data_IF_267754963741
#
_entry.id   IF_267754963741
#
_cell.length_a   1.000
_cell.length_b   1.000
_cell.length_c   1.000
_cell.angle_alpha   90.00
_cell.angle_beta   90.00
_cell.angle_gamma   90.00
#
_symmetry.space_group_name_H-M   'P 1'
#
loop_
_entity.id
_entity.type
_entity.pdbx_description
1 polymer ?
#
# COMPACT_ATOMS: atom_id res chain seq x y z
N UNK A 1 -7.83 -12.54 12.78
CA UNK A 1 -7.59 -13.89 13.18
C UNK A 1 -6.41 -15.33 13.36
N UNK A 2 -5.86 -15.25 14.41
CA UNK A 2 -4.53 -16.47 13.55
C UNK A 2 -5.48 -17.70 13.23
N UNK A 3 -5.17 -18.05 12.33
CA UNK A 3 -5.93 -19.48 11.69
C UNK A 3 -5.19 -20.51 12.22
N UNK A 4 -4.25 -20.69 12.93
CA UNK A 4 -3.31 -21.71 13.68
C UNK A 4 -4.24 -22.15 15.20
N UNK A 5 -4.35 -23.36 15.38
CA UNK A 5 -4.57 -23.82 16.55
C UNK A 5 -4.11 -22.80 18.16
N UNK A 6 -5.07 -22.74 18.99
CA UNK A 6 -4.54 -21.91 19.80
C UNK A 6 -3.55 -22.52 20.93
N UNK A 7 -2.71 -23.70 20.72
CA UNK A 7 -1.46 -23.72 21.28
C UNK A 7 -0.44 -22.71 20.67
N UNK A 8 -0.26 -21.77 21.53
CA UNK A 8 0.62 -20.64 21.91
C UNK A 8 0.96 -20.16 20.46
N UNK A 9 0.66 -18.74 20.18
CA UNK A 9 1.12 -18.07 19.34
C UNK A 9 2.57 -17.54 20.07
N UNK A 10 3.20 -19.15 19.15
CA UNK A 10 4.51 -19.09 19.28
C UNK A 10 5.49 -17.65 18.43
N UNK A 11 6.27 -16.48 19.05
CA UNK A 11 6.61 -15.82 18.27
C UNK A 11 7.82 -16.87 17.22
N UNK A 12 7.56 -16.54 16.02
CA UNK A 12 8.80 -17.19 15.01
C UNK A 12 8.22 -18.11 14.41
N UNK A 13 6.81 -18.16 13.67
CA UNK A 13 6.48 -19.20 12.67
C UNK A 13 6.13 -18.03 11.97
N UNK A 14 7.50 -18.28 10.49
CA UNK A 14 7.93 -17.29 9.53
C UNK A 14 6.86 -18.50 8.04
N UNK A 15 6.17 -17.88 7.36
CA UNK A 15 5.59 -18.68 6.02
C UNK A 15 6.26 -18.38 5.06
N UNK A 16 7.21 -19.52 4.62
CA UNK A 16 7.60 -19.60 3.42
C UNK A 16 7.37 -19.54 2.26
N UNK A 17 5.83 -20.30 2.08
CA UNK A 17 4.97 -20.22 0.87
C UNK A 17 4.58 -21.96 1.06
N UNK A 18 5.60 -22.54 1.67
CA UNK A 18 5.17 -23.78 1.25
C UNK A 18 4.30 -24.16 1.85
N UNK A 19 3.66 -24.94 0.69
CA UNK A 19 1.70 -25.37 1.68
C UNK A 19 1.80 -26.22 2.89
N UNK A 20 2.97 -27.18 3.27
CA UNK A 20 2.57 -27.52 4.27
C UNK A 20 2.37 -26.76 5.68
N UNK A 21 2.51 -25.87 5.34
CA UNK A 21 2.45 -24.76 6.72
C UNK A 21 0.88 -24.33 6.92
N UNK A 22 0.07 -24.30 5.79
CA UNK A 22 -0.79 -23.70 5.61
C UNK A 22 -1.89 -25.56 5.88
N UNK A 23 -2.32 -26.38 5.06
CA UNK A 23 -2.47 -27.79 5.37
C UNK A 23 -1.85 -28.78 6.12
N UNK A 24 -1.69 -28.42 7.23
CA UNK A 24 -0.89 -29.39 8.21
C UNK A 24 -1.84 -29.80 9.70
N UNK A 25 -1.62 -30.45 10.89
CA UNK A 25 -2.48 -30.71 12.00
C UNK A 25 -2.42 -29.62 13.09
N UNK A 26 -1.88 -28.38 12.70
CA UNK A 26 -2.07 -27.08 12.91
C UNK A 26 -2.68 -25.47 12.76
N UNK A 27 -3.43 -26.20 11.61
CA UNK A 27 -4.66 -25.25 11.45
C UNK A 27 -5.89 -25.82 12.07
N UNK A 28 -6.51 -24.11 12.42
CA UNK A 28 -7.63 -24.86 13.50
C UNK A 28 -8.60 -25.08 12.58
N UNK A 29 -8.92 -25.76 12.33
CA UNK A 29 -10.73 -26.36 11.39
C UNK A 29 -11.60 -25.99 12.09
N UNK A 30 -11.88 -25.86 12.89
CA UNK A 30 -13.48 -25.17 13.82
C UNK A 30 -13.28 -23.39 13.39
N UNK A 31 -12.18 -23.29 13.88
CA UNK A 31 -11.93 -21.53 13.25
C UNK A 31 -12.69 -21.17 11.31
N UNK A 32 -12.06 -22.23 10.87
CA UNK A 32 -11.63 -22.38 9.32
C UNK A 32 -13.08 -22.35 9.33
N UNK A 33 -14.15 -23.70 9.24
CA UNK A 33 -15.42 -24.04 9.25
C UNK A 33 -16.27 -22.51 9.82
N UNK A 34 -16.39 -21.89 10.54
CA UNK A 34 -16.66 -21.01 11.67
C UNK A 34 -16.98 -20.47 9.96
N UNK A 35 -15.74 -19.52 9.76
CA UNK A 35 -15.36 -18.20 8.88
C UNK A 35 -15.91 -19.03 7.58
N UNK A 36 -15.94 -19.84 6.64
CA UNK A 36 -16.64 -20.19 5.76
C UNK A 36 -17.80 -20.51 5.81
N UNK A 37 -18.66 -20.83 7.00
CA UNK A 37 -20.17 -20.45 7.31
C UNK A 37 -20.59 -19.17 7.67
N UNK A 38 -20.03 -18.63 7.99
CA UNK A 38 -19.83 -16.94 7.98
C UNK A 38 -20.17 -16.28 6.74
N UNK A 39 -19.16 -16.39 5.97
CA UNK A 39 -18.97 -16.29 4.60
C UNK A 39 -19.98 -16.73 3.62
N UNK A 40 -20.34 -17.89 3.71
CA UNK A 40 -21.73 -18.40 2.99
C UNK A 40 -23.05 -17.64 3.26
N UNK A 41 -23.39 -17.44 5.25
CA UNK A 41 -24.37 -17.03 5.35
C UNK A 41 -24.45 -15.43 5.27
N UNK A 42 -23.71 -14.70 4.85
CA UNK A 42 -23.37 -13.01 4.85
C UNK A 42 -24.27 -13.14 3.36
N UNK A 43 -23.14 -13.93 2.27
CA UNK A 43 -23.16 -13.79 0.86
C UNK A 43 -24.71 -14.19 0.91
N UNK A 44 -25.20 -15.24 1.50
CA UNK A 44 -26.80 -15.66 0.92
C UNK A 44 -27.91 -14.46 1.70
N UNK A 45 -27.59 -13.70 2.33
CA UNK A 45 -28.36 -12.67 3.17
C UNK A 45 -28.12 -11.28 2.32
N UNK A 46 -27.07 -11.09 1.88
CA UNK A 46 -27.00 -9.76 1.36
C UNK A 46 -25.56 -9.84 0.24
N UNK A 47 -26.01 -10.46 -1.06
CA UNK A 47 -24.87 -10.71 -2.24
C UNK A 47 -24.10 -10.01 -2.53
N UNK A 48 -24.56 -8.82 -2.37
CA UNK A 48 -23.14 -7.77 -2.54
C UNK A 48 -22.38 -7.26 -1.12
N UNK A 49 -22.46 -8.04 -0.39
CA UNK A 49 -21.40 -7.72 1.21
C UNK A 49 -20.15 -7.60 0.44
N UNK A 50 -19.07 -7.24 1.40
CA UNK A 50 -17.71 -7.20 1.16
C UNK A 50 -17.35 -7.92 2.37
N UNK A 51 -16.51 -8.64 2.23
CA UNK A 51 -15.90 -9.58 3.36
C UNK A 51 -14.31 -9.33 3.33
N UNK A 52 -13.62 -8.61 4.23
CA UNK A 52 -12.01 -9.06 4.29
C UNK A 52 -11.09 -9.61 5.10
N UNK A 53 -10.19 -10.28 4.66
CA UNK A 53 -9.48 -11.36 5.38
C UNK A 53 -8.05 -10.44 6.27
N UNK A 54 -7.69 -10.30 7.18
CA UNK A 54 -6.75 -9.45 7.66
C UNK A 54 -5.80 -10.97 8.14
N UNK A 55 -5.16 -11.58 7.20
CA UNK A 55 -4.47 -13.11 7.29
C UNK A 55 -3.15 -12.28 6.49
N UNK A 56 -1.97 -12.03 7.58
CA UNK A 56 -0.49 -12.34 7.50
C UNK A 56 0.18 -13.95 6.68
N UNK A 57 -0.56 -14.71 6.82
CA UNK A 57 0.00 -16.15 6.70
C UNK A 57 0.21 -16.09 5.13
N UNK A 58 -0.80 -15.85 4.34
CA UNK A 58 -0.49 -15.93 2.96
C UNK A 58 -1.13 -16.94 2.51
N UNK A 59 -2.39 -18.09 3.41
CA UNK A 59 -3.24 -19.01 3.27
C UNK A 59 -3.89 -19.48 1.98
N UNK A 60 -3.25 -19.87 0.73
CA UNK A 60 -4.02 -20.36 -0.16
C UNK A 60 -5.82 -20.77 -0.08
N UNK A 61 -6.64 -20.38 -0.90
CA UNK A 61 -7.82 -20.43 -1.14
C UNK A 61 -8.96 -19.75 0.03
N UNK A 62 -8.24 -18.83 0.37
CA UNK A 62 -8.69 -18.24 1.23
C UNK A 62 -9.96 -16.93 0.86
N UNK A 63 -9.37 -16.38 -0.21
CA UNK A 63 -10.56 -15.54 -0.98
C UNK A 63 -10.92 -16.18 -2.08
N UNK A 64 -11.51 -17.85 -2.11
CA UNK A 64 -11.98 -18.27 -3.58
C UNK A 64 -13.39 -19.23 -2.52
N UNK A 65 -14.65 -19.10 -3.31
CA UNK A 65 -15.83 -19.04 -3.29
C UNK A 65 -15.86 -20.62 -1.90
N UNK A 66 -16.61 -20.56 -1.05
CA UNK A 66 -17.32 -21.34 -0.10
C UNK A 66 -17.32 -23.27 -0.87
N UNK A 67 -18.40 -22.76 -2.34
CA UNK A 67 -18.87 -23.59 -3.07
C UNK A 67 -17.77 -24.86 -3.89
N UNK A 68 -16.68 -24.05 -4.38
CA UNK A 68 -15.32 -24.27 -4.31
C UNK A 68 -13.93 -24.89 -3.17
N UNK A 69 -14.50 -25.06 -2.39
CA UNK A 69 -13.66 -25.49 -1.36
C UNK A 69 -13.39 -24.25 -0.66
N UNK A 70 -12.70 -22.97 -1.15
CA UNK A 70 -12.02 -21.89 -0.12
C UNK A 70 -13.12 -21.34 1.31
N UNK A 71 -12.45 -20.64 1.61
CA UNK A 71 -13.22 -20.06 2.92
C UNK A 71 -14.10 -18.56 3.00
N UNK A 72 -14.30 -18.46 1.61
CA UNK A 72 -15.51 -17.86 1.30
C UNK A 72 -15.18 -16.06 1.12
N UNK A 73 -13.74 -15.81 1.53
CA UNK A 73 -13.14 -14.24 1.44
C UNK A 73 -13.63 -13.15 0.27
N UNK A 74 -13.70 -12.19 0.24
CA UNK A 74 -13.75 -11.93 -1.11
C UNK A 74 -12.46 -10.94 -1.36
N UNK A 75 -11.30 -10.33 -0.65
CA UNK A 75 -10.53 -10.17 -0.23
C UNK A 75 -9.73 -10.46 0.52
N UNK A 76 -8.24 -10.15 0.28
CA UNK A 76 -6.89 -9.82 1.70
C UNK A 76 -6.56 -8.98 1.49
N UNK A 77 -5.83 -8.52 2.83
CA UNK A 77 -4.81 -7.38 2.85
C UNK A 77 -3.36 -8.14 2.17
N UNK A 78 -3.07 -7.04 1.28
CA UNK A 78 -1.19 -7.10 1.30
C UNK A 78 -0.59 -6.69 1.75
N UNK A 79 -0.50 -7.37 3.21
CA UNK A 79 0.47 -6.92 4.39
C UNK A 79 1.86 -6.95 4.40
N UNK A 80 2.39 -7.42 3.41
CA UNK A 80 3.86 -7.43 2.52
C UNK A 80 4.23 -5.84 2.13
N UNK A 81 3.27 -5.30 1.78
CA UNK A 81 3.93 -3.99 0.77
C UNK A 81 4.13 -2.87 1.84
N UNK A 82 3.24 -2.79 2.70
CA UNK A 82 3.46 -1.83 4.00
C UNK A 82 4.89 -2.18 4.50
N UNK A 83 5.48 -3.13 4.77
CA UNK A 83 6.82 -3.80 5.39
C UNK A 83 7.82 -3.32 4.70
N UNK A 84 7.70 -3.64 2.83
CA UNK A 84 8.81 -3.62 1.89
C UNK A 84 8.96 -1.75 1.71
N UNK A 85 8.12 -1.18 1.67
CA UNK A 85 8.40 0.59 2.01
C UNK A 85 9.41 0.87 3.32
N UNK A 86 9.01 0.58 4.00
CA UNK A 86 9.51 0.44 5.98
C UNK A 86 10.75 0.10 5.62
N UNK A 87 11.50 -0.93 4.90
CA UNK A 87 12.36 -2.20 4.55
C UNK A 87 13.37 -0.79 3.89
N UNK A 88 12.88 -0.28 2.73
CA UNK A 88 13.27 0.67 1.67
C UNK A 88 13.68 1.82 2.17
N UNK A 89 13.33 2.53 3.44
CA UNK A 89 13.64 3.75 3.63
C UNK A 89 14.20 3.55 5.12
N UNK A 90 13.86 2.58 5.66
CA UNK A 90 14.70 2.19 6.93
C UNK A 90 16.45 1.65 6.65
N UNK A 91 16.51 0.68 5.89
CA UNK A 91 17.67 0.35 5.86
C UNK A 91 18.64 0.36 4.21
N UNK A 92 18.24 1.47 3.53
CA UNK A 92 18.35 1.32 2.06
C UNK A 92 18.53 2.98 2.26
N UNK A 93 19.73 3.51 1.31
CA UNK A 93 19.60 4.24 0.53
C UNK A 93 18.82 4.46 -0.99
N UNK A 94 18.58 5.25 -1.75
CA UNK A 94 17.26 5.71 -2.88
C UNK A 94 18.41 4.78 -4.00
N UNK A 95 19.50 5.13 -4.01
CA UNK A 95 20.37 4.53 -5.32
C UNK A 95 20.96 2.69 -4.80
N UNK A 96 20.61 2.11 -3.85
CA UNK A 96 20.39 0.85 -3.20
C UNK A 96 19.09 0.66 -3.47
N UNK A 97 17.85 1.05 -3.81
CA UNK A 97 16.55 0.40 -4.23
C UNK A 97 16.45 -0.58 -5.01
N UNK A 98 16.41 -1.77 -4.67
CA UNK A 98 16.22 -2.80 -5.80
C UNK A 98 15.15 -2.66 -6.02
N UNK A 99 14.82 -2.75 -7.99
CA UNK A 99 13.53 -2.53 -8.45
C UNK A 99 12.58 -3.61 -8.40
N UNK A 100 13.16 -4.97 -9.16
CA UNK A 100 13.02 -5.67 -9.39
C UNK A 100 12.48 -6.68 -8.27
N UNK A 101 13.25 -6.47 -6.91
CA UNK A 101 12.57 -7.08 -5.27
C UNK A 101 10.95 -6.28 -5.37
N UNK A 102 11.55 -4.60 -5.11
CA UNK A 102 10.18 -3.88 -5.06
C UNK A 102 8.73 -4.66 -6.17
N UNK A 103 9.10 -4.52 -6.85
CA UNK A 103 8.25 -4.58 -8.26
C UNK A 103 7.57 -6.12 -7.98
N UNK A 104 8.38 -6.92 -7.38
CA UNK A 104 8.61 -8.49 -7.00
C UNK A 104 7.28 -8.48 -6.16
N UNK A 105 7.35 -7.51 -4.87
CA UNK A 105 7.16 -7.43 -3.77
C UNK A 105 4.94 -7.03 -4.48
N UNK A 106 5.04 -5.90 -5.14
CA UNK A 106 4.03 -5.79 -5.43
C UNK A 106 3.05 -6.57 -6.24
N UNK A 107 3.75 -7.58 -6.82
CA UNK A 107 3.30 -8.53 -8.00
C UNK A 107 2.86 -9.77 -7.91
N UNK A 108 3.77 -10.19 -6.75
CA UNK A 108 3.66 -11.70 -5.69
C UNK A 108 2.39 -11.95 -4.93
N UNK A 109 1.43 -12.17 -5.54
CA UNK A 109 0.22 -12.31 -5.63
C UNK A 109 -1.16 -13.48 -6.12
N UNK A 110 -1.43 -14.31 -5.14
CA UNK A 110 -2.79 -16.00 -5.68
C UNK A 110 -3.03 -14.96 -6.88
N UNK A 111 -3.07 -15.68 -8.15
CA UNK A 111 -4.20 -15.61 -9.46
C UNK A 111 -5.36 -16.17 -8.85
N UNK A 112 -6.46 -15.28 -9.32
CA UNK A 112 -7.62 -15.61 -8.59
C UNK A 112 -8.31 -15.23 -6.98
N UNK A 113 -6.93 -14.58 -6.56
CA UNK A 113 -7.32 -14.32 -4.94
C UNK A 113 -7.22 -12.74 -4.95
N UNK A 114 -8.58 -11.64 -4.55
CA UNK A 114 -8.31 -10.30 -4.81
C UNK A 114 -7.49 -10.15 -3.28
N UNK A 115 -6.62 -8.51 -3.77
CA UNK A 115 -5.69 -8.03 -2.67
C UNK A 115 -6.34 -6.93 -2.63
N UNK A 116 -6.60 -6.23 -1.36
CA UNK A 116 -6.18 -5.15 -1.25
C UNK A 116 -5.17 -4.55 -0.77
N UNK A 117 -4.24 -3.39 -1.49
CA UNK A 117 -3.07 -2.68 -1.22
C UNK A 117 -3.51 -1.78 -0.82
N UNK A 118 -2.33 -1.06 -0.04
CA UNK A 118 -2.28 0.18 0.97
C UNK A 118 -0.34 0.46 1.22
N UNK A 119 0.33 1.28 1.01
CA UNK A 119 1.21 1.67 1.15
C UNK A 119 1.26 1.38 2.40
N UNK A 120 0.66 2.06 3.27
CA UNK A 120 0.78 2.15 5.11
C UNK A 120 -0.71 1.44 5.92
N UNK A 121 -0.21 1.24 7.22
CA UNK A 121 -1.47 1.15 7.70
C UNK A 121 -1.83 1.90 9.10
N UNK A 122 -2.74 1.56 9.55
CA UNK A 122 -2.93 2.35 11.49
C UNK A 122 -1.93 2.21 12.21
N UNK A 123 -0.96 1.13 11.82
CA UNK A 123 -0.02 0.15 12.89
C UNK A 123 0.91 1.42 12.91
N UNK A 124 1.34 1.44 11.42
CA UNK A 124 2.69 2.61 11.43
C UNK A 124 2.11 3.99 11.78
N UNK A 125 1.25 4.38 11.98
CA UNK A 125 0.68 5.28 12.68
C UNK A 125 0.21 5.95 14.14
N UNK A 126 0.82 4.65 15.00
CA UNK A 126 1.02 4.66 16.50
C UNK A 126 2.36 5.02 17.02
N UNK A 127 2.13 5.88 17.97
CA UNK A 127 3.18 6.10 18.74
C UNK A 127 4.40 4.32 18.80
N UNK A 128 5.70 5.17 18.43
CA UNK A 128 6.65 3.88 18.21
C UNK A 128 6.66 2.86 16.52
N UNK A 129 5.99 3.61 16.02
CA UNK A 129 6.51 3.74 14.76
C UNK A 129 6.14 4.75 13.99
N UNK A 130 7.04 5.00 13.07
CA UNK A 130 6.84 6.46 11.61
C UNK A 130 5.92 6.08 10.19
N UNK A 131 5.16 7.07 10.37
CA UNK A 131 4.29 6.83 9.05
C UNK A 131 5.18 7.17 7.43
N UNK A 132 4.50 7.09 6.22
CA UNK A 132 5.75 7.12 5.27
C UNK A 132 6.38 8.97 5.34
N UNK A 133 5.48 9.57 5.48
CA UNK A 133 5.51 10.92 5.44
C UNK A 133 6.86 11.56 6.41
N UNK A 134 6.42 10.87 7.81
CA UNK A 134 7.93 11.05 8.67
C UNK A 134 8.90 10.38 8.44
N UNK A 135 8.79 9.16 7.93
CA UNK A 135 9.90 8.39 7.29
C UNK A 135 10.62 9.58 6.26
N UNK A 136 9.91 9.92 5.22
CA UNK A 136 10.67 10.67 4.66
C UNK A 136 10.94 12.73 4.63
N UNK A 137 10.45 12.92 5.67
CA UNK A 137 11.10 14.08 5.73
C UNK A 137 11.48 14.21 7.42
N UNK A 138 10.94 13.60 7.78
CA UNK A 138 11.34 13.75 9.93
C UNK A 138 11.19 15.16 10.18
N UNK A 139 11.76 15.61 11.04
CA UNK A 139 11.65 16.77 11.70
C UNK A 139 11.49 17.69 10.31
N UNK A 140 11.80 18.24 9.43
CA UNK A 140 11.95 18.95 8.99
C UNK A 140 10.86 19.24 8.01
N UNK A 141 9.43 18.22 8.64
CA UNK A 141 8.15 18.84 8.25
C UNK A 141 7.59 19.42 9.13
N UNK A 142 7.47 19.68 10.55
CA UNK A 142 7.31 21.20 11.03
C UNK A 142 8.24 22.11 10.70
N UNK A 143 9.44 22.31 10.01
CA UNK A 143 10.22 23.64 9.93
C UNK A 143 9.93 23.81 8.33
N UNK A 144 9.68 23.39 7.65
CA UNK A 144 9.66 23.26 5.97
C UNK A 144 8.67 22.39 5.22
N UNK A 145 7.35 22.74 5.75
CA UNK A 145 5.91 22.68 5.29
C UNK A 145 5.33 23.52 4.76
N UNK A 146 6.06 24.74 5.27
CA UNK A 146 5.30 26.33 4.65
C UNK A 146 5.60 26.10 3.22
N UNK A 147 5.04 27.39 2.60
CA UNK A 147 4.77 27.30 1.01
C UNK A 147 5.85 28.54 0.92
N UNK A 148 5.77 29.43 2.04
CA UNK A 148 6.59 30.93 2.44
C UNK A 148 8.24 30.07 2.81
N UNK A 149 8.65 29.45 3.22
CA UNK A 149 10.14 28.82 3.80
C UNK A 149 10.81 27.85 2.92
N UNK A 150 12.16 27.88 2.38
CA UNK A 150 12.56 27.37 1.66
C UNK A 150 12.27 25.72 1.18
N UNK A 151 12.23 25.22 -0.03
CA UNK A 151 12.12 24.13 -0.29
C UNK A 151 13.11 23.17 -0.05
N UNK A 152 13.40 22.72 0.75
CA UNK A 152 14.58 21.77 1.00
C UNK A 152 14.65 20.50 0.35
N UNK A 153 15.95 19.96 -0.21
CA UNK A 153 15.63 18.84 -0.67
C UNK A 153 15.41 17.51 -0.38
N UNK A 154 15.18 17.96 1.33
CA UNK A 154 14.56 16.85 1.52
C UNK A 154 12.90 16.81 1.78
N UNK A 155 12.02 17.87 1.80
CA UNK A 155 10.64 18.19 1.64
C UNK A 155 10.64 17.95 0.06
N UNK A 156 11.47 18.17 -0.89
CA UNK A 156 11.09 18.10 -1.70
C UNK A 156 11.17 16.66 -2.41
N UNK A 157 12.36 15.65 -2.04
CA UNK A 157 12.33 14.27 -2.00
C UNK A 157 10.89 13.45 -1.47
N UNK A 158 10.90 14.23 -0.05
CA UNK A 158 9.55 13.59 0.67
C UNK A 158 7.97 13.37 -0.26
N UNK A 159 8.29 14.87 -0.77
CA UNK A 159 7.03 15.21 -1.45
C UNK A 159 6.65 14.18 -2.31
N UNK A 160 7.82 13.98 -3.01
CA UNK A 160 7.74 13.12 -5.01
C UNK A 160 7.73 11.68 -4.33
N UNK A 161 8.56 11.03 -3.13
CA UNK A 161 8.68 9.98 -2.82
C UNK A 161 6.92 9.30 -2.07
N UNK A 162 6.61 10.34 -1.55
CA UNK A 162 5.29 9.84 -0.80
C UNK A 162 4.30 9.79 -1.95
N UNK A 163 4.05 10.75 -2.96
CA UNK A 163 3.47 10.61 -4.27
C UNK A 163 3.57 9.28 -5.24
N UNK A 164 4.47 9.09 -5.15
CA UNK A 164 5.54 7.82 -6.09
C UNK A 164 4.78 6.51 -5.43
N UNK A 165 5.00 6.32 -4.44
CA UNK A 165 4.86 5.28 -3.27
C UNK A 165 3.39 4.52 -3.42
N UNK A 166 2.77 5.73 -3.38
CA UNK A 166 1.23 5.78 -3.08
C UNK A 166 0.21 4.95 -4.86
N UNK A 167 1.18 6.13 -5.36
CA UNK A 167 0.13 5.76 -7.00
C UNK A 167 0.84 4.64 -7.56
N UNK A 168 2.20 4.08 -7.37
CA UNK A 168 3.15 2.84 -7.22
C UNK A 168 2.15 1.55 -7.11
N UNK A 169 2.27 1.93 -5.54
CA UNK A 169 1.36 0.61 -4.50
C UNK A 169 -0.08 0.35 -5.17
N UNK A 170 -0.83 1.82 -5.46
CA UNK A 170 -2.26 1.47 -5.90
C UNK A 170 -2.58 0.65 -7.55
N UNK A 171 -1.42 1.08 -8.51
CA UNK A 171 -1.59 0.76 -9.71
C UNK A 171 -1.31 -0.76 -10.18
N UNK A 172 0.34 -1.05 -9.13
CA UNK A 172 0.84 -2.31 -9.43
C UNK A 172 0.31 -3.21 -8.30
N UNK A 173 0.04 -2.88 -7.26
CA UNK A 173 0.05 -3.66 -5.76
C UNK A 173 -1.41 -4.51 -5.40
N UNK A 174 -2.45 -4.49 -6.10
CA UNK A 174 -4.04 -4.91 -5.75
C UNK A 174 -5.08 -5.01 -6.78
N UNK A 175 -6.25 -5.63 -6.07
CA UNK A 175 -7.40 -5.26 -6.61
C UNK A 175 -8.15 -4.17 -5.95
N UNK A 176 -7.81 -3.84 -5.06
CA UNK A 176 -8.21 -2.69 -4.27
C UNK A 176 -7.40 -1.92 -3.34
N UNK A 177 -7.93 -0.38 -3.23
CA UNK A 177 -7.06 0.85 -2.52
C UNK A 177 -7.52 0.63 -0.83
N UNK A 178 -6.48 0.81 0.12
CA UNK A 178 -7.15 1.82 1.41
C UNK A 178 -5.92 2.49 1.72
N UNK A 179 -6.76 3.32 2.20
CA UNK A 179 -5.85 4.66 3.22
C UNK A 179 -6.22 4.74 4.60
N UNK A 180 -5.44 4.89 5.26
CA UNK A 180 -5.61 4.71 6.80
C UNK A 180 -5.67 6.41 7.06
N UNK A 181 -6.53 7.14 7.53
CA UNK A 181 -7.08 8.38 7.38
C UNK A 181 -6.10 9.29 8.13
N UNK A 182 -5.65 10.50 7.18
CA UNK A 182 -4.62 11.05 7.51
C UNK A 182 -3.93 11.07 6.42
N UNK A 183 -3.15 9.80 6.20
CA UNK A 183 -1.92 9.60 4.97
C UNK A 183 -2.59 9.86 3.81
N UNK A 184 -3.17 10.37 3.73
CA UNK A 184 -3.85 10.60 2.51
C UNK A 184 -3.13 12.32 1.71
N UNK A 185 -3.01 13.09 3.20
CA UNK A 185 -2.19 14.26 2.79
C UNK A 185 -0.78 14.48 3.89
N UNK A 186 -0.11 13.24 4.52
CA UNK A 186 1.24 12.88 4.92
C UNK A 186 0.69 13.25 6.01
N UNK A 187 -0.18 13.17 6.77
CA UNK A 187 -0.50 13.66 7.90
C UNK A 187 0.85 13.98 9.00
N UNK A 188 1.38 14.73 9.72
CA UNK A 188 2.23 15.02 10.66
C UNK A 188 2.41 13.97 12.05
N UNK A 189 3.77 13.98 12.39
CA UNK A 189 3.46 13.41 14.21
C UNK A 189 2.81 11.99 13.79
N UNK A 190 2.22 11.28 15.08
CA UNK A 190 1.52 10.20 15.30
C UNK A 190 0.41 10.04 15.96
N UNK A 191 -0.18 8.87 15.88
CA UNK A 191 -1.29 8.56 16.62
C UNK A 191 -0.65 7.67 18.14
N UNK A 192 -1.26 8.36 19.39
CA UNK A 192 -1.48 7.74 20.54
C UNK A 192 -2.47 8.11 21.10
N UNK A 193 -2.59 6.76 21.49
CA UNK A 193 -4.23 6.76 22.79
C UNK A 193 -3.97 7.06 23.99
N UNK A 194 -4.85 7.86 24.82
CA UNK A 194 -4.55 7.88 26.47
C UNK A 194 -4.39 6.78 27.11
N UNK A 195 -3.66 6.25 27.81
CA UNK A 195 -2.97 5.47 28.75
C UNK A 195 -1.83 6.01 29.90
N UNK A 196 -1.97 5.24 30.96
CA UNK A 196 -0.73 5.78 31.70
C UNK A 196 0.54 5.98 31.34
N UNK A 197 0.75 5.62 30.32
CA UNK A 197 2.20 5.76 29.79
C UNK A 197 2.86 7.14 29.08
N UNK A 198 1.63 7.94 29.26
CA UNK A 198 1.67 8.96 28.47
C UNK A 198 0.53 10.39 29.51
N UNK A 199 0.54 9.73 30.31
CA UNK A 199 -0.77 10.73 31.86
C UNK A 199 -2.05 11.06 30.85
N UNK A 200 -2.91 9.78 30.38
CA UNK A 200 -4.45 10.18 29.87
C UNK A 200 -4.33 11.01 28.99
N UNK A 201 -3.81 11.38 27.83
CA UNK A 201 -3.43 12.15 27.24
C UNK A 201 -3.97 12.25 25.91
N UNK A 202 -4.94 12.96 25.31
CA UNK A 202 -5.97 13.28 24.25
C UNK A 202 -4.68 13.91 23.09
N UNK A 203 -3.68 14.77 23.64
CA UNK A 203 -2.78 15.19 22.81
C UNK A 203 -2.86 15.12 21.35
N UNK A 204 -2.46 13.57 20.93
CA UNK A 204 -1.78 12.59 19.83
C UNK A 204 -3.51 12.20 19.39
N UNK A 205 -4.44 12.19 20.37
CA UNK A 205 -5.77 11.40 19.71
C UNK A 205 -6.22 11.96 18.78
N UNK A 206 -5.67 12.50 17.85
CA UNK A 206 -6.65 13.35 16.85
C UNK A 206 -6.15 13.44 15.63
N UNK A 207 -7.06 14.11 14.34
CA UNK A 207 -6.32 14.73 13.59
C UNK A 207 -6.10 15.57 13.25
N UNK A 208 -5.37 16.29 12.30
CA UNK A 208 -4.73 17.85 12.29
C UNK A 208 -5.86 18.81 11.03
N UNK A 209 -6.86 18.42 10.62
CA UNK A 209 -7.62 18.61 9.26
C UNK A 209 -7.22 20.24 8.94
N UNK A 210 -6.57 20.91 10.30
CA UNK A 210 -6.46 22.48 9.91
C UNK A 210 -4.92 23.18 9.39
N UNK A 211 -4.37 21.83 8.80
CA UNK A 211 -3.05 21.76 8.03
C UNK A 211 -3.46 21.38 6.66
N UNK A 212 -4.77 20.82 6.15
CA UNK A 212 -5.36 21.06 4.77
C UNK A 212 -6.39 22.43 4.52
N UNK A 213 -6.44 23.19 5.55
CA UNK A 213 -7.44 24.11 5.38
C UNK A 213 -6.41 25.30 5.14
N UNK A 214 -5.02 25.20 5.39
CA UNK A 214 -4.43 25.96 5.45
C UNK A 214 -3.82 26.47 4.17
N UNK A 215 -3.88 27.09 2.81
CA UNK A 215 -3.53 27.14 1.81
C UNK A 215 -2.02 27.91 2.27
N UNK A 216 -0.85 28.19 2.69
CA UNK A 216 -0.13 28.53 3.48
C UNK A 216 1.15 26.97 3.23
N UNK A 217 0.54 26.23 3.76
CA UNK A 217 1.41 24.70 3.93
C UNK A 217 0.78 23.64 2.52
N UNK A 218 2.09 22.93 2.63
CA UNK A 218 2.69 22.16 1.36
C UNK A 218 1.92 20.48 1.84
N UNK A 219 0.89 20.37 2.53
CA UNK A 219 0.18 19.11 2.85
C UNK A 219 -1.45 19.29 1.99
N UNK A 220 -1.75 20.15 1.12
CA UNK A 220 -2.71 20.09 0.33
C UNK A 220 -1.91 19.69 -0.80
N UNK A 221 -0.75 19.85 -1.18
CA UNK A 221 -0.30 19.27 -2.65
C UNK A 221 -0.28 17.71 -2.63
N UNK A 222 0.11 17.11 -1.55
CA UNK A 222 -0.68 15.95 -1.14
C UNK A 222 -1.96 15.05 -1.66
N UNK A 223 -2.87 15.51 -1.03
CA UNK A 223 -4.05 15.74 -1.10
C UNK A 223 -4.31 15.82 -2.20
N UNK A 224 -4.49 17.06 -3.14
CA UNK A 224 -4.58 16.78 -4.64
C UNK A 224 -4.33 15.81 -4.97
N UNK A 225 -3.22 15.36 -4.64
CA UNK A 225 -2.58 14.24 -5.61
C UNK A 225 -3.55 12.69 -5.41
N UNK A 226 -3.40 12.55 -3.93
CA UNK A 226 -5.01 11.62 -3.70
C UNK A 226 -5.62 11.71 -4.44
N UNK A 227 -6.48 13.00 -4.54
CA UNK A 227 -7.88 13.18 -4.93
C UNK A 227 -7.72 12.65 -6.37
N UNK A 228 -6.22 13.32 -7.33
CA UNK A 228 -6.31 13.10 -8.52
C UNK A 228 -6.16 11.27 -8.93
N UNK A 229 -5.65 10.81 -8.18
CA UNK A 229 -5.15 9.38 -8.31
C UNK A 229 -6.52 8.44 -8.02
N UNK A 230 -7.34 8.79 -7.24
CA UNK A 230 -8.16 8.10 -7.04
C UNK A 230 -9.20 8.45 -8.39
N UNK A 231 -9.68 9.73 -8.49
CA UNK A 231 -10.46 10.12 -9.45
C UNK A 231 -10.07 9.21 -10.98
N UNK A 232 -8.81 8.87 -11.26
CA UNK A 232 -8.52 8.50 -12.65
C UNK A 232 -8.36 7.11 -12.29
N UNK A 233 -8.65 6.63 -11.27
CA UNK A 233 -9.24 5.02 -11.16
C UNK A 233 -10.26 4.79 -11.64
N UNK A 234 -11.35 5.74 -10.51
CA UNK A 234 -12.75 6.08 -11.30
C UNK A 234 -12.86 5.83 -12.70
N UNK A 235 -12.13 6.44 -12.98
CA UNK A 235 -12.32 6.99 -14.71
C UNK A 235 -11.99 6.10 -15.21
N UNK A 236 -10.82 4.97 -15.36
CA UNK A 236 -9.88 4.49 -15.92
C UNK A 236 -10.03 2.50 -15.22
N UNK A 237 -10.69 2.92 -14.38
CA UNK A 237 -10.80 1.01 -13.94
C UNK A 237 -9.65 0.06 -14.00
N UNK A 238 -8.09 0.51 -13.25
CA UNK A 238 -7.07 -0.81 -13.17
C UNK A 238 -6.73 -1.32 -12.18
N UNK A 239 -7.61 -1.30 -11.10
CA UNK A 239 -7.85 -1.48 -9.89
C UNK A 239 -8.85 -3.54 -10.19
N UNK A 240 -10.08 -2.99 -11.36
CA UNK A 240 -10.84 -3.89 -11.54
C UNK A 240 -10.06 -4.66 -12.72
N UNK A 241 -8.85 -4.10 -13.52
CA UNK A 241 -8.19 -4.93 -14.51
C UNK A 241 -7.52 -6.00 -13.99
N UNK A 242 -7.10 -6.47 -15.02
CA UNK A 242 -6.16 -7.96 -14.91
C UNK A 242 -4.88 -7.18 -14.28
N UNK A 243 -4.04 -7.89 -13.99
CA UNK A 243 -2.73 -7.69 -13.50
C UNK A 243 -1.91 -7.01 -14.35
N UNK A 244 -0.77 -6.14 -14.36
CA UNK A 244 -0.11 -5.30 -15.33
C UNK A 244 0.88 -6.38 -15.60
N UNK A 245 1.40 -5.95 -17.04
CA UNK A 245 1.92 -6.29 -18.07
C UNK A 245 3.32 -5.47 -17.78
N UNK A 246 4.73 -6.13 -16.78
CA UNK A 246 5.83 -5.02 -16.42
C UNK A 246 6.86 -4.94 -17.81
N UNK A 247 6.61 -3.87 -18.41
CA UNK A 247 7.50 -3.61 -19.66
C UNK A 247 8.93 -3.57 -19.29
N UNK A 248 9.39 -2.48 -18.07
CA UNK A 248 10.31 -2.14 -17.55
C UNK A 248 10.40 -2.31 -15.90
N UNK A 249 12.00 -2.74 -15.63
CA UNK A 249 12.25 -3.00 -14.15
C UNK A 249 13.78 -2.55 -14.44
N UNK A 250 14.29 -1.35 -14.29
CA UNK A 250 15.94 -1.44 -14.93
C UNK A 250 16.22 -0.30 -13.12
N UNK A 251 17.42 -1.62 -13.14
CA UNK A 251 18.02 -1.26 -11.70
C UNK A 251 19.28 -0.31 -12.12
N UNK A 252 19.43 0.08 -12.74
CA UNK A 252 20.46 1.27 -13.21
C UNK A 252 19.73 2.63 -13.43
N UNK A 253 18.93 2.40 -14.39
CA UNK A 253 17.57 3.78 -14.95
C UNK A 253 16.75 3.80 -13.46
N UNK A 254 16.83 3.32 -12.36
CA UNK A 254 15.74 3.41 -11.36
C UNK A 254 14.36 3.47 -12.16
N UNK A 255 14.05 2.84 -13.15
CA UNK A 255 12.99 2.75 -14.05
C UNK A 255 12.11 2.29 -14.03
N UNK A 256 10.85 2.35 -13.44
CA UNK A 256 10.01 0.90 -13.17
C UNK A 256 8.37 1.45 -14.81
N UNK A 257 8.35 0.74 -15.67
CA UNK A 257 7.05 0.87 -16.50
C UNK A 257 6.49 -0.11 -16.73
N UNK A 258 5.24 0.09 -16.73
CA UNK A 258 4.13 -1.39 -16.55
C UNK A 258 2.86 -0.61 -17.89
N UNK A 259 2.36 -1.62 -18.08
CA UNK A 259 0.57 -1.22 -18.91
C UNK A 259 -0.13 -2.04 -17.91
N UNK A 260 -1.30 -1.37 -16.89
CA UNK A 260 -2.48 -1.91 -16.40
C UNK A 260 -3.83 -1.37 -17.02
N UNK A 261 -4.65 -2.44 -17.79
CA UNK A 261 -5.74 -1.70 -17.73
C UNK A 261 -5.58 -1.32 -19.02
N UNK A 262 -5.80 0.33 -19.76
CA UNK A 262 -5.34 1.08 -20.68
C UNK A 262 -4.18 1.77 -20.70
N UNK A 263 -3.47 1.89 -19.50
CA UNK A 263 -3.11 2.89 -18.82
C UNK A 263 -0.87 2.20 -19.36
N UNK A 264 -0.65 3.20 -19.52
CA UNK A 264 0.74 3.23 -19.50
C UNK A 264 1.06 3.66 -18.38
N UNK A 265 1.81 3.19 -17.33
CA UNK A 265 2.45 3.77 -15.74
C UNK A 265 4.04 3.74 -15.98
N UNK A 266 4.75 4.63 -15.24
CA UNK A 266 5.96 5.34 -15.63
C UNK A 266 6.77 5.99 -14.26
N UNK A 267 7.60 5.05 -13.82
CA UNK A 267 7.99 5.97 -12.74
C UNK A 267 10.08 5.87 -12.89
N UNK A 268 10.34 7.10 -12.59
CA UNK A 268 11.50 7.44 -12.58
C UNK A 268 11.82 7.50 -11.12
N UNK A 269 12.42 6.13 -10.34
CA UNK A 269 12.76 6.24 -8.78
C UNK A 269 14.42 7.18 -8.80
N UNK A 270 15.21 7.50 -9.53
CA UNK A 270 16.39 7.88 -9.48
C UNK A 270 16.45 9.04 -8.55
N UNK A 271 17.41 9.06 -7.68
CA UNK A 271 17.75 10.29 -7.17
C UNK A 271 17.95 11.30 -7.66
N UNK A 272 18.08 11.69 -8.87
CA UNK A 272 19.05 12.63 -9.60
C UNK A 272 19.01 12.77 -11.06
N UNK A 273 19.08 11.63 -11.86
CA UNK A 273 19.48 11.75 -12.93
C UNK A 273 17.94 11.91 -13.43
N UNK A 274 17.73 12.73 -14.60
CA UNK A 274 16.66 12.48 -15.38
C UNK A 274 16.79 12.04 -17.09
N UNK A 275 15.58 11.53 -17.95
CA UNK A 275 16.23 11.33 -18.94
C UNK A 275 15.18 11.45 -20.18
N UNK A 276 15.77 12.07 -21.06
CA UNK A 276 15.27 12.60 -22.55
C UNK A 276 15.30 11.19 -23.60
N UNK A 277 14.51 11.56 -24.12
CA UNK A 277 14.31 10.37 -25.17
C UNK A 277 14.33 8.61 -24.77
N UNK A 278 13.52 8.52 -23.31
CA UNK A 278 13.77 7.65 -22.74
C UNK A 278 12.67 6.70 -23.70
N UNK A 279 13.11 5.38 -24.04
CA UNK A 279 12.21 4.66 -24.70
C UNK A 279 11.41 3.42 -24.04
N UNK A 280 9.74 3.75 -24.07
CA UNK A 280 9.27 2.50 -23.60
C UNK A 280 8.55 1.85 -24.37
N UNK A 281 8.41 0.56 -24.36
CA UNK A 281 7.56 -0.84 -24.66
C UNK A 281 6.24 -0.51 -24.35
N UNK A 282 5.65 -0.52 -25.32
CA UNK A 282 4.27 -0.50 -25.23
C UNK A 282 3.19 -1.66 -25.89
N UNK A 283 2.19 -2.09 -25.91
CA UNK A 283 1.57 -3.32 -26.42
C UNK A 283 0.81 -2.72 -27.99
N UNK A 284 0.23 -1.41 -27.94
CA UNK A 284 -0.57 -0.30 -28.80
C UNK A 284 0.05 0.49 -29.32
N UNK A 285 0.50 0.17 -30.92
CA UNK A 285 0.88 1.77 -31.76
C UNK A 285 -0.34 2.52 -31.24
N UNK A 286 0.66 3.99 -31.38
CA UNK A 286 -0.89 5.42 -31.21
C UNK A 286 -0.38 6.39 -31.12
N UNK A 287 -0.73 7.05 -30.28
CA UNK A 287 -0.24 8.26 -29.73
C UNK A 287 -0.76 8.23 -28.38
N UNK A 288 0.26 8.82 -27.24
CA UNK A 288 -0.13 8.73 -25.99
C UNK A 288 -0.10 10.05 -25.16
N UNK A 289 -1.25 10.86 -25.09
CA UNK A 289 -1.42 11.85 -24.19
C UNK A 289 -0.91 11.53 -23.00
N UNK A 290 -0.67 12.29 -22.37
CA UNK A 290 -0.24 12.57 -21.21
C UNK A 290 -1.19 12.58 -20.02
N UNK A 291 -1.89 12.15 -19.43
CA UNK A 291 -3.42 11.71 -18.57
C UNK A 291 -2.60 12.53 -16.97
N UNK A 292 -1.86 12.09 -16.24
CA UNK A 292 -1.31 12.54 -15.07
C UNK A 292 0.00 12.81 -15.18
N UNK A 293 0.45 13.52 -14.01
CA UNK A 293 1.54 13.76 -13.81
C UNK A 293 1.80 14.45 -11.90
N UNK A 294 2.78 13.82 -11.68
CA UNK A 294 2.90 13.90 -10.15
C UNK A 294 3.10 15.04 -9.24
N UNK A 295 3.62 16.07 -10.27
CA UNK A 295 3.77 17.76 -9.46
C UNK A 295 3.36 18.26 -8.95
#
# INVERSE_FOLDING_TARGET
>A
MCLQKKHSSLPGTGFSGGYHEYFGLSVDTEALTYLALANHMIHKVLPSAITIAEDVSGMPALCLPVETGGVGFDYRLGMAIPDKWIKLLKEYKDEDWNIGDLVWTLINRRHGEKTVCYAESHDQALVGDKTLAFWLMDKEMYTNMSVLSHLTPVIDRGLALHKMIRLLTQSLGGEAWLNFIGNEFGHPEWLDFPRPGNNDSYHYARRQWNVLDDDMLRYKYLNKFDAAMNHLEERYGWLSSAQAYITSKREDDKVIAFERGKLLFVFNFHASKSFVDYRLGVDLPGKYPLLFQSF
#
